data_IF_530074693984
#
_entry.id   IF_530074693984
#
_cell.length_a   1.000
_cell.length_b   1.000
_cell.length_c   1.000
_cell.angle_alpha   90.00
_cell.angle_beta   90.00
_cell.angle_gamma   90.00
#
_symmetry.space_group_name_H-M   'P 1'
#
loop_
_entity.id
_entity.type
_entity.pdbx_description
1 polymer ?
#
# COMPACT_ATOMS: atom_id res chain seq x y z
N UNK A 1 -4.58 6.92 -29.83
CA UNK A 1 -4.36 7.05 -28.70
C UNK A 1 -5.17 5.90 -28.13
N UNK A 2 -5.13 4.76 -27.87
CA UNK A 2 -5.69 3.65 -27.95
C UNK A 2 -6.83 3.45 -26.43
N UNK A 3 -8.03 4.43 -25.93
CA UNK A 3 -8.81 4.21 -25.00
C UNK A 3 -9.73 2.83 -25.27
N UNK A 4 -8.90 1.61 -24.93
CA UNK A 4 -9.23 0.42 -24.55
C UNK A 4 -9.48 0.81 -22.92
N UNK A 5 -10.96 0.88 -22.32
CA UNK A 5 -11.59 0.96 -21.18
C UNK A 5 -12.01 -0.62 -20.92
N UNK A 6 -10.79 -1.13 -19.87
CA UNK A 6 -10.73 -2.26 -19.70
C UNK A 6 -11.92 -2.78 -18.81
N UNK A 7 -13.20 -3.70 -18.99
CA UNK A 7 -14.50 -3.55 -18.85
C UNK A 7 -13.87 -5.12 -17.83
N UNK A 8 -14.38 -4.14 -16.56
CA UNK A 8 -14.27 -5.30 -15.35
C UNK A 8 -15.40 -5.97 -15.25
N UNK A 9 -16.56 -6.07 -15.28
CA UNK A 9 -17.56 -6.55 -15.31
C UNK A 9 -19.06 -6.14 -16.34
N UNK A 10 -20.06 -6.72 -17.14
CA UNK A 10 -20.82 -6.59 -17.76
C UNK A 10 -22.44 -7.35 -17.09
N UNK A 11 -22.70 -6.25 -16.95
CA UNK A 11 -24.44 -6.35 -16.33
C UNK A 11 -25.31 -5.98 -16.83
N UNK A 12 -26.19 -7.35 -17.49
CA UNK A 12 -27.27 -7.70 -18.41
C UNK A 12 -28.42 -7.57 -17.31
N UNK A 13 -29.30 -6.75 -17.53
CA UNK A 13 -30.84 -6.80 -16.54
C UNK A 13 -32.22 -6.89 -17.36
N UNK A 14 -32.58 -8.10 -18.03
CA UNK A 14 -33.81 -8.25 -18.67
C UNK A 14 -35.18 -8.51 -17.66
N UNK A 15 -35.76 -7.35 -17.97
CA UNK A 15 -37.20 -7.13 -17.29
C UNK A 15 -38.22 -7.93 -18.68
N UNK A 16 -38.33 -9.20 -18.24
CA UNK A 16 -39.06 -10.37 -18.88
C UNK A 16 -40.08 -10.71 -17.60
N UNK A 17 -41.70 -10.49 -18.83
CA UNK A 17 -42.91 -11.27 -17.97
C UNK A 17 -42.36 -12.32 -17.48
N UNK A 18 -42.71 -12.61 -15.93
CA UNK A 18 -43.44 -13.70 -15.60
C UNK A 18 -44.16 -14.15 -15.99
N UNK A 19 -43.98 -15.56 -16.84
CA UNK A 19 -44.50 -16.10 -17.31
C UNK A 19 -45.00 -17.39 -15.47
N UNK A 20 -45.50 -17.42 -15.16
CA UNK A 20 -46.02 -18.22 -14.25
C UNK A 20 -46.41 -19.58 -14.43
N UNK A 21 -44.95 -20.16 -13.92
CA UNK A 21 -45.00 -21.43 -14.36
C UNK A 21 -44.43 -22.41 -13.42
N UNK A 22 -44.97 -23.09 -12.65
CA UNK A 22 -44.90 -23.91 -11.32
C UNK A 22 -44.01 -24.99 -11.83
N UNK A 23 -43.09 -25.03 -11.34
CA UNK A 23 -41.89 -26.48 -11.42
C UNK A 23 -42.49 -27.57 -12.04
N UNK A 24 -42.03 -28.03 -12.90
CA UNK A 24 -42.18 -29.44 -13.32
C UNK A 24 -40.70 -29.48 -14.13
N UNK A 25 -39.69 -30.56 -13.46
CA UNK A 25 -39.16 -31.45 -14.67
C UNK A 25 -39.36 -32.20 -15.59
N UNK A 26 -38.09 -32.21 -16.63
CA UNK A 26 -38.59 -33.22 -17.72
C UNK A 26 -37.46 -32.90 -18.67
N UNK A 27 -36.93 -34.74 -18.87
CA UNK A 27 -35.93 -34.74 -19.09
C UNK A 27 -35.32 -34.26 -20.47
N UNK A 28 -34.13 -34.04 -21.50
CA UNK A 28 -33.99 -34.06 -22.48
C UNK A 28 -34.19 -34.94 -23.66
N UNK A 29 -34.69 -34.88 -24.73
CA UNK A 29 -34.38 -35.41 -26.14
C UNK A 29 -34.32 -34.45 -27.30
N UNK A 30 -33.23 -34.93 -27.98
CA UNK A 30 -32.71 -34.34 -29.30
C UNK A 30 -33.71 -34.43 -30.32
N UNK A 31 -33.85 -32.96 -30.89
CA UNK A 31 -34.32 -33.45 -32.58
C UNK A 31 -33.88 -32.74 -33.54
N UNK A 32 -33.21 -32.91 -34.86
CA UNK A 32 -32.53 -31.96 -35.85
C UNK A 32 -33.74 -31.45 -36.72
N UNK A 33 -33.99 -30.78 -37.42
CA UNK A 33 -33.87 -30.50 -39.18
C UNK A 33 -34.19 -29.20 -39.42
N UNK A 34 -33.42 -28.87 -40.00
CA UNK A 34 -33.41 -27.54 -41.65
C UNK A 34 -34.57 -26.65 -41.81
N UNK A 35 -34.27 -25.47 -42.56
CA UNK A 35 -34.64 -25.01 -43.69
C UNK A 35 -35.21 -23.52 -43.48
N UNK A 36 -33.77 -22.92 -44.70
CA UNK A 36 -34.40 -21.59 -45.26
C UNK A 36 -34.45 -20.41 -44.76
N UNK A 37 -34.17 -19.16 -45.75
CA UNK A 37 -33.35 -17.56 -45.77
C UNK A 37 -34.73 -16.73 -45.77
N UNK A 38 -34.55 -15.54 -45.48
CA UNK A 38 -35.38 -14.57 -46.19
C UNK A 38 -34.95 -13.16 -45.38
N UNK A 39 -34.73 -11.54 -45.97
CA UNK A 39 -33.55 -11.11 -46.54
C UNK A 39 -32.66 -9.90 -45.52
N UNK A 40 -31.57 -8.98 -46.33
CA UNK A 40 -31.06 -7.76 -45.94
C UNK A 40 -31.59 -6.59 -46.07
N UNK A 41 -31.61 -5.85 -44.58
CA UNK A 41 -32.16 -4.46 -45.08
C UNK A 41 -30.88 -3.62 -44.36
N UNK A 42 -30.44 -2.74 -45.70
CA UNK A 42 -29.33 -1.26 -45.04
C UNK A 42 -29.79 -0.73 -44.10
N UNK A 43 -28.89 -0.03 -43.30
CA UNK A 43 -28.76 0.54 -42.58
C UNK A 43 -29.09 2.14 -42.38
N UNK A 44 -29.05 2.64 -41.20
CA UNK A 44 -27.81 4.13 -41.48
C UNK A 44 -27.24 3.89 -39.93
N UNK A 45 -25.69 4.10 -40.18
CA UNK A 45 -24.99 4.16 -39.36
C UNK A 45 -24.72 5.20 -38.37
N UNK A 46 -24.52 5.13 -37.22
CA UNK A 46 -23.91 5.41 -35.63
C UNK A 46 -23.85 4.95 -35.02
N UNK A 47 -22.19 4.78 -34.72
CA UNK A 47 -21.79 3.89 -33.55
C UNK A 47 -21.83 2.42 -33.17
N UNK A 48 -21.28 1.34 -33.50
CA UNK A 48 -21.02 0.50 -33.18
C UNK A 48 -21.72 -0.74 -32.88
N UNK A 49 -22.46 -1.29 -33.56
CA UNK A 49 -23.04 -2.87 -33.89
C UNK A 49 -21.94 -4.22 -33.69
N UNK A 50 -20.71 -3.20 -33.75
CA UNK A 50 -19.82 -4.68 -33.42
C UNK A 50 -19.76 -5.27 -32.34
N UNK A 51 -20.30 -4.03 -31.34
CA UNK A 51 -20.00 -4.23 -29.44
C UNK A 51 -21.61 -5.05 -29.08
N UNK A 52 -22.42 -5.20 -29.67
CA UNK A 52 -23.93 -5.71 -29.91
C UNK A 52 -23.68 -7.39 -30.29
N UNK A 53 -23.48 -7.51 -31.66
CA UNK A 53 -22.81 -9.41 -32.24
C UNK A 53 -22.39 -9.65 -30.60
N UNK A 54 -21.34 -9.18 -30.23
CA UNK A 54 -20.64 -9.76 -29.20
C UNK A 54 -21.18 -10.12 -27.70
N UNK A 55 -22.44 -9.26 -27.56
CA UNK A 55 -23.31 -9.40 -26.51
C UNK A 55 -24.12 -10.24 -26.60
N UNK A 56 -24.84 -10.44 -27.34
CA UNK A 56 -25.78 -10.89 -27.98
C UNK A 56 -25.95 -12.84 -28.43
N UNK A 57 -24.70 -12.96 -29.06
CA UNK A 57 -24.28 -14.03 -29.39
C UNK A 57 -23.80 -15.30 -28.46
N UNK A 58 -23.57 -14.53 -27.11
CA UNK A 58 -23.67 -15.77 -25.80
C UNK A 58 -24.47 -15.91 -25.12
N UNK A 59 -25.39 -17.07 -24.56
CA UNK A 59 -26.29 -17.12 -24.05
C UNK A 59 -25.73 -17.41 -22.41
N UNK A 60 -24.29 -17.06 -22.22
CA UNK A 60 -23.32 -17.02 -21.59
C UNK A 60 -23.36 -15.66 -20.82
N UNK A 61 -23.61 -15.51 -19.95
CA UNK A 61 -23.85 -14.04 -18.97
C UNK A 61 -21.73 -13.98 -18.54
N UNK A 62 -21.58 -12.98 -18.66
CA UNK A 62 -20.36 -12.97 -17.96
C UNK A 62 -20.33 -12.75 -16.50
N UNK A 63 -20.36 -14.16 -15.67
CA UNK A 63 -20.84 -13.77 -14.26
C UNK A 63 -19.97 -13.93 -13.57
N UNK A 64 -18.66 -14.23 -14.24
CA UNK A 64 -16.91 -14.15 -13.47
C UNK A 64 -16.29 -12.73 -13.42
N UNK A 65 -16.93 -11.99 -12.21
CA UNK A 65 -16.26 -11.17 -11.91
C UNK A 65 -14.58 -11.51 -11.26
N UNK A 66 -13.66 -11.53 -11.90
CA UNK A 66 -12.25 -11.86 -11.67
C UNK A 66 -11.94 -11.07 -10.40
N UNK A 67 -11.20 -11.66 -9.71
CA UNK A 67 -10.76 -11.24 -8.67
C UNK A 67 -10.66 -9.44 -8.22
N UNK A 68 -11.62 -9.06 -7.03
CA UNK A 68 -11.45 -7.44 -7.36
C UNK A 68 -10.21 -6.98 -6.33
N UNK A 69 -9.36 -5.94 -6.31
CA UNK A 69 -8.66 -5.40 -5.28
C UNK A 69 -9.02 -4.19 -4.47
N UNK A 70 -8.57 -4.20 -3.17
CA UNK A 70 -8.63 -2.95 -2.64
C UNK A 70 -7.61 -1.79 -3.52
N UNK A 71 -8.87 -0.36 -3.55
CA UNK A 71 -7.88 0.55 -4.41
C UNK A 71 -7.78 0.38 -5.97
N UNK A 72 -8.43 -0.81 -6.34
CA UNK A 72 -9.12 -0.61 -7.98
C UNK A 72 -9.80 0.12 -8.10
N UNK A 73 -9.81 1.20 -9.21
CA UNK A 73 -11.29 1.71 -9.66
C UNK A 73 -11.89 0.68 -10.68
N UNK A 74 -13.23 -0.18 -9.94
CA UNK A 74 -13.82 -1.29 -10.39
C UNK A 74 -14.97 -0.31 -11.36
N UNK A 75 -14.95 -1.40 -12.57
CA UNK A 75 -15.71 -0.74 -13.73
C UNK A 75 -16.53 -1.49 -14.29
N UNK A 76 -18.01 -1.09 -14.62
CA UNK A 76 -18.86 -2.11 -14.88
C UNK A 76 -19.92 -1.65 -15.94
N UNK A 77 -20.30 -2.26 -17.22
CA UNK A 77 -21.34 -1.37 -17.62
C UNK A 77 -22.56 -1.99 -17.52
N UNK A 78 -23.74 -1.37 -17.37
CA UNK A 78 -24.88 -1.82 -16.80
C UNK A 78 -25.53 -1.16 -18.11
N UNK A 79 -26.40 -2.30 -18.84
CA UNK A 79 -27.48 -2.42 -19.51
C UNK A 79 -28.95 -3.15 -19.38
N UNK A 80 -30.22 -1.91 -19.20
CA UNK A 80 -31.00 -2.69 -18.94
C UNK A 80 -32.14 -2.07 -20.01
N UNK A 81 -32.55 -3.32 -20.92
CA UNK A 81 -33.53 -3.79 -21.37
C UNK A 81 -34.97 -3.71 -21.24
N UNK A 82 -35.52 -3.10 -21.53
CA UNK A 82 -37.34 -3.39 -21.24
C UNK A 82 -38.05 -4.71 -22.21
N UNK A 83 -38.15 -5.41 -22.00
CA UNK A 83 -38.66 -6.49 -22.40
C UNK A 83 -40.13 -6.69 -22.42
N UNK A 84 -40.99 -5.82 -21.00
CA UNK A 84 -42.62 -5.47 -21.13
C UNK A 84 -43.04 -4.64 -21.96
N UNK A 85 -44.76 -4.84 -21.81
CA UNK A 85 -45.22 -3.81 -22.25
C UNK A 85 -45.40 -2.76 -21.31
N UNK A 86 -44.49 -2.85 -19.98
CA UNK A 86 -45.17 -1.67 -18.97
C UNK A 86 -44.08 -0.80 -18.85
N UNK A 87 -44.33 0.17 -18.16
CA UNK A 87 -42.94 1.83 -18.21
C UNK A 87 -42.65 1.67 -17.50
N UNK A 88 -41.40 1.58 -17.45
CA UNK A 88 -40.35 1.64 -16.32
C UNK A 88 -39.86 3.42 -16.55
N UNK A 89 -40.09 3.92 -15.24
CA UNK A 89 -39.64 5.01 -14.88
C UNK A 89 -38.40 5.38 -13.79
N UNK A 90 -38.00 4.88 -13.38
CA UNK A 90 -36.77 5.16 -12.45
C UNK A 90 -35.80 3.83 -12.13
N UNK A 91 -34.49 4.64 -12.16
CA UNK A 91 -32.90 3.85 -12.14
C UNK A 91 -32.24 3.86 -10.92
N UNK A 92 -31.86 3.22 -10.06
CA UNK A 92 -31.02 3.46 -9.07
C UNK A 92 -29.95 2.25 -9.03
N UNK A 93 -28.97 2.38 -9.18
CA UNK A 93 -27.87 1.56 -9.14
C UNK A 93 -26.69 2.12 -7.35
N UNK A 94 -26.70 1.57 -6.79
CA UNK A 94 -25.93 1.38 -5.58
C UNK A 94 -24.95 0.33 -5.39
N UNK A 95 -23.85 0.69 -4.67
CA UNK A 95 -23.08 -0.06 -3.81
C UNK A 95 -23.02 -0.23 -2.02
N UNK A 96 -22.86 -1.48 -1.54
CA UNK A 96 -23.12 -1.29 0.02
C UNK A 96 -21.61 -0.66 1.07
N UNK A 97 -21.96 -0.56 2.00
CA UNK A 97 -22.65 -0.20 3.62
C UNK A 97 -23.39 1.20 3.60
N UNK A 98 -22.46 2.07 2.49
CA UNK A 98 -22.64 3.43 2.78
C UNK A 98 -24.01 3.54 1.41
N UNK A 99 -25.09 3.21 1.33
CA UNK A 99 -25.63 3.69 -0.01
C UNK A 99 -25.23 4.43 -0.56
N UNK A 100 -24.28 4.57 -1.37
CA UNK A 100 -23.34 5.40 -2.10
C UNK A 100 -24.04 5.30 -3.63
N UNK A 101 -24.83 5.91 -3.98
CA UNK A 101 -25.61 5.92 -5.23
C UNK A 101 -24.51 6.42 -6.13
N UNK A 102 -24.53 5.44 -7.35
CA UNK A 102 -23.37 5.40 -8.56
C UNK A 102 -24.16 6.05 -9.68
N UNK A 103 -23.23 6.96 -9.59
CA UNK A 103 -23.85 8.22 -11.29
C UNK A 103 -24.19 7.11 -12.55
N UNK A 104 -25.64 7.28 -12.51
CA UNK A 104 -25.90 6.52 -13.69
C UNK A 104 -26.93 7.89 -14.62
N UNK A 105 -26.02 8.40 -15.92
CA UNK A 105 -26.11 8.87 -16.74
C UNK A 105 -27.97 9.43 -17.12
N UNK A 106 -28.86 8.43 -16.34
CA UNK A 106 -30.50 8.59 -15.99
C UNK A 106 -30.73 8.48 -15.06
N UNK A 107 -30.30 9.05 -13.74
CA UNK A 107 -31.00 8.95 -12.49
C UNK A 107 -31.35 10.34 -12.54
N UNK A 108 -30.92 11.26 -12.80
CA UNK A 108 -31.39 12.62 -12.66
C UNK A 108 -32.33 13.38 -13.58
N UNK A 109 -32.71 12.54 -15.19
CA UNK A 109 -33.15 12.53 -16.20
C UNK A 109 -34.88 11.39 -15.56
N UNK A 110 -35.93 11.91 -15.88
CA UNK A 110 -36.99 11.15 -15.40
C UNK A 110 -37.14 10.01 -16.90
N UNK A 111 -36.27 9.03 -16.31
CA UNK A 111 -36.04 7.78 -17.36
C UNK A 111 -37.23 7.55 -18.03
N UNK A 112 -38.07 7.61 -18.85
CA UNK A 112 -39.11 6.82 -19.68
C UNK A 112 -38.54 5.61 -20.43
N UNK A 113 -38.59 3.92 -19.89
CA UNK A 113 -38.25 3.01 -21.03
C UNK A 113 -39.44 2.40 -21.39
N UNK A 114 -39.75 2.99 -22.74
CA UNK A 114 -41.02 2.13 -23.49
C UNK A 114 -40.34 0.91 -23.48
N UNK A 115 -41.43 -0.29 -23.91
CA UNK A 115 -41.55 -1.84 -24.61
C UNK A 115 -40.45 -1.53 -25.09
N UNK A 116 -39.69 -2.42 -25.33
CA UNK A 116 -38.60 -2.94 -26.77
C UNK A 116 -37.02 -2.01 -26.39
N UNK A 117 -37.25 -1.19 -25.48
CA UNK A 117 -36.30 -0.30 -25.59
C UNK A 117 -34.94 -0.79 -24.45
N UNK A 118 -33.70 -0.29 -24.66
CA UNK A 118 -33.06 -0.61 -24.06
C UNK A 118 -31.84 0.76 -23.93
N UNK A 119 -31.20 1.29 -22.17
CA UNK A 119 -30.17 1.93 -21.85
C UNK A 119 -28.98 1.12 -21.15
N UNK A 120 -28.59 1.96 -21.53
CA UNK A 120 -27.29 1.37 -20.84
C UNK A 120 -25.84 2.44 -20.36
N UNK A 121 -24.86 1.96 -19.79
CA UNK A 121 -24.26 3.43 -18.71
C UNK A 121 -23.21 2.78 -17.94
N UNK A 122 -21.72 3.03 -18.15
CA UNK A 122 -20.67 2.27 -17.80
C UNK A 122 -20.25 3.50 -16.30
N UNK A 123 -20.61 2.46 -15.19
CA UNK A 123 -19.97 3.36 -13.79
C UNK A 123 -18.75 2.63 -13.63
N UNK A 124 -18.22 3.59 -12.63
CA UNK A 124 -16.57 3.65 -12.25
C UNK A 124 -16.61 3.95 -10.83
N UNK A 125 -16.21 3.00 -9.62
CA UNK A 125 -15.97 3.37 -8.57
C UNK A 125 -14.61 2.47 -7.41
N UNK A 126 -14.52 3.62 -7.13
CA UNK A 126 -12.94 3.35 -6.39
C UNK A 126 -13.34 2.79 -5.46
N UNK A 127 -12.69 0.98 -4.85
CA UNK A 127 -13.04 0.29 -4.10
C UNK A 127 -11.80 0.86 -2.94
N UNK A 128 -13.00 1.23 -1.75
CA UNK A 128 -11.92 1.51 -0.43
C UNK A 128 -11.93 0.49 0.23
N UNK A 129 -12.98 -0.70 0.61
CA UNK A 129 -12.87 -1.18 1.58
C UNK A 129 -12.61 -2.88 1.32
N UNK A 130 -11.77 -3.99 2.32
CA UNK A 130 -12.19 -5.64 1.85
C UNK A 130 -12.82 -6.17 2.41
N UNK A 131 -13.51 -6.83 1.69
CA UNK A 131 -14.47 -8.19 2.25
C UNK A 131 -15.51 -8.07 0.97
N UNK A 132 -16.86 -8.75 1.17
CA UNK A 132 -17.70 -8.89 0.22
C UNK A 132 -18.79 -7.55 0.05
N UNK A 133 -18.57 -7.37 -1.62
CA UNK A 133 -19.26 -5.93 -2.13
C UNK A 133 -20.28 -6.55 -2.38
N UNK A 134 -21.29 -5.87 -2.57
CA UNK A 134 -22.65 -5.49 -3.19
C UNK A 134 -23.09 -4.71 -4.01
N UNK A 135 -23.15 -4.87 -5.49
CA UNK A 135 -23.57 -3.73 -6.17
C UNK A 135 -25.25 -4.40 -6.17
N UNK A 136 -26.04 -3.23 -6.39
CA UNK A 136 -27.43 -3.16 -5.88
C UNK A 136 -28.17 -2.60 -7.46
N UNK A 137 -28.58 -3.00 -7.86
CA UNK A 137 -29.30 -2.87 -9.73
C UNK A 137 -31.03 -2.71 -8.88
N UNK A 138 -31.61 -1.90 -8.32
CA UNK A 138 -32.41 -1.55 -8.55
C UNK A 138 -33.50 -0.78 -9.57
N UNK A 139 -34.76 -1.50 -10.17
CA UNK A 139 -35.79 -0.63 -10.95
C UNK A 139 -36.83 -0.60 -10.54
N UNK A 140 -37.67 0.70 -10.87
CA UNK A 140 -39.23 0.92 -9.88
C UNK A 140 -39.90 1.21 -11.98
N UNK A 141 -41.01 0.26 -12.09
CA UNK A 141 -42.17 0.51 -12.82
C UNK A 141 -43.11 0.73 -12.96
N UNK A 142 -43.87 1.14 -13.72
CA UNK A 142 -45.53 1.28 -13.08
C UNK A 142 -46.18 0.04 -14.10
N UNK A 143 -46.99 -0.90 -14.02
CA UNK A 143 -48.43 -1.52 -14.33
C UNK A 143 -49.11 -0.20 -14.76
N UNK A 144 -50.12 -1.33 -15.88
CA UNK A 144 -51.04 -0.42 -16.47
C UNK A 144 -52.21 -0.18 -15.52
N UNK A 145 -51.85 -1.00 -14.35
CA UNK A 145 -53.29 -0.39 -13.52
C UNK A 145 -52.46 0.51 -12.35
N UNK A 146 -51.67 1.09 -12.64
CA UNK A 146 -51.06 2.32 -11.77
C UNK A 146 -50.19 1.82 -10.38
N UNK A 147 -50.38 0.78 -10.57
CA UNK A 147 -49.39 -0.29 -9.48
C UNK A 147 -47.63 -0.14 -9.71
N UNK A 148 -46.88 0.60 -8.83
CA UNK A 148 -45.33 0.45 -8.99
C UNK A 148 -45.10 -0.71 -8.29
N UNK A 149 -43.98 -1.14 -9.19
CA UNK A 149 -43.76 -2.32 -8.62
C UNK A 149 -42.33 -1.78 -9.04
N UNK A 150 -41.17 -2.74 -7.80
CA UNK A 150 -39.48 -2.42 -7.39
C UNK A 150 -38.80 -4.23 -7.94
N UNK A 151 -38.04 -3.70 -8.92
CA UNK A 151 -37.16 -5.23 -9.11
C UNK A 151 -35.77 -4.85 -8.40
N UNK A 152 -35.29 -5.54 -7.63
CA UNK A 152 -33.91 -5.39 -7.34
C UNK A 152 -33.47 -6.73 -7.91
N UNK A 153 -31.93 -6.27 -8.39
CA UNK A 153 -30.79 -7.40 -8.86
C UNK A 153 -29.43 -7.14 -7.75
N UNK A 154 -28.91 -8.44 -7.55
CA UNK A 154 -28.03 -8.27 -6.71
C UNK A 154 -26.82 -9.27 -7.21
N UNK A 155 -25.54 -8.22 -7.45
CA UNK A 155 -24.05 -8.86 -7.58
C UNK A 155 -23.44 -8.39 -6.88
N UNK A 156 -23.00 -9.74 -6.07
CA UNK A 156 -21.95 -9.85 -4.96
C UNK A 156 -20.43 -10.52 -5.93
N UNK A 157 -19.41 -9.47 -5.02
CA UNK A 157 -18.10 -9.59 -5.13
C UNK A 157 -17.19 -9.65 -4.47
N UNK A 158 -15.98 -10.66 -4.05
CA UNK A 158 -15.00 -10.25 -2.99
C UNK A 158 -14.49 -8.63 -3.42
N UNK A 159 -13.62 -8.37 -2.73
CA UNK A 159 -12.94 -7.43 -2.20
C UNK A 159 -11.47 -7.94 -1.80
N UNK A 160 -10.16 -8.26 -2.04
CA UNK A 160 -9.53 -8.47 -1.48
C UNK A 160 -8.20 -7.57 -1.30
N UNK A 161 -7.08 -8.24 -0.43
CA UNK A 161 -5.93 -7.20 -0.44
C UNK A 161 -4.59 -7.53 -1.71
N UNK A 162 -4.47 -6.33 -1.76
CA UNK A 162 -3.51 -6.58 -3.00
C UNK A 162 -2.30 -6.62 -2.59
N UNK A 163 -1.74 -5.72 -1.47
CA UNK A 163 -0.39 -6.09 -1.09
C UNK A 163 -0.15 -6.28 0.04
N UNK A 164 0.58 -6.72 0.39
CA UNK A 164 0.76 -7.20 1.84
C UNK A 164 2.02 -6.41 2.49
N UNK A 165 1.87 -5.71 3.67
CA UNK A 165 2.62 -4.15 3.97
C UNK A 165 3.65 -4.11 5.22
N UNK A 166 4.96 -4.67 5.27
CA UNK A 166 5.83 -4.98 6.64
C UNK A 166 6.80 -3.92 6.67
N UNK A 167 6.56 -2.97 8.08
CA UNK A 167 7.51 -1.67 8.18
C UNK A 167 8.77 -2.19 9.13
N UNK A 168 10.05 -1.62 9.05
CA UNK A 168 10.94 -1.55 10.38
C UNK A 168 11.06 -0.28 10.41
N UNK A 169 11.38 0.01 11.07
CA UNK A 169 11.78 1.23 11.98
C UNK A 169 13.45 1.19 12.65
N UNK A 170 14.25 1.53 11.94
CA UNK A 170 15.83 1.76 12.46
C UNK A 170 16.14 2.91 12.70
N UNK A 171 16.95 3.57 14.05
CA UNK A 171 17.05 4.59 14.31
C UNK A 171 18.80 4.48 14.38
N UNK A 172 18.94 5.92 13.27
CA UNK A 172 20.36 5.67 13.07
C UNK A 172 21.48 6.98 14.25
N UNK A 173 22.40 6.46 14.17
CA UNK A 173 23.32 7.70 15.48
C UNK A 173 22.91 9.39 14.92
N UNK A 174 22.80 9.43 13.49
CA UNK A 174 23.00 10.65 13.30
C UNK A 174 21.97 11.53 13.16
N UNK A 175 20.80 11.11 13.97
CA UNK A 175 19.38 11.71 14.19
C UNK A 175 18.75 11.15 12.88
N UNK A 176 18.97 10.13 11.90
CA UNK A 176 18.19 9.85 10.80
C UNK A 176 17.42 8.07 11.01
N UNK A 177 16.24 8.13 10.40
CA UNK A 177 15.65 7.24 11.05
C UNK A 177 15.54 6.31 9.54
N UNK A 178 16.18 5.07 9.62
CA UNK A 178 15.90 4.48 8.43
C UNK A 178 14.57 3.39 8.14
N UNK A 179 13.68 3.47 7.26
CA UNK A 179 12.60 2.79 6.93
C UNK A 179 12.70 1.63 6.39
N UNK A 180 12.38 0.43 6.22
CA UNK A 180 12.42 -0.68 5.84
C UNK A 180 10.81 -1.33 5.51
N UNK A 181 10.42 -0.92 4.63
CA UNK A 181 9.40 -1.03 3.80
C UNK A 181 9.33 -2.73 2.74
N UNK A 182 8.79 -3.93 3.36
CA UNK A 182 8.66 -5.12 2.26
C UNK A 182 7.16 -4.85 1.88
N UNK A 183 7.49 -4.57 0.89
CA UNK A 183 6.19 -5.16 0.01
C UNK A 183 5.76 -6.54 -0.57
N UNK A 184 4.76 -7.39 -0.71
CA UNK A 184 4.11 -8.66 -1.48
C UNK A 184 2.82 -8.50 -1.82
N UNK A 185 2.95 -8.60 -3.01
CA UNK A 185 2.56 -9.28 -4.13
C UNK A 185 0.95 -10.34 -3.81
N UNK A 186 -0.01 -9.91 -3.30
CA UNK A 186 -0.82 -11.21 -2.80
C UNK A 186 -2.06 -11.53 -3.59
N UNK A 187 -1.77 -10.99 -4.94
CA UNK A 187 -2.38 -11.21 -6.20
C UNK A 187 -2.21 -12.17 -6.90
N UNK A 188 -3.01 -12.22 -7.36
CA UNK A 188 -2.67 -13.64 -8.38
C UNK A 188 -2.32 -13.31 -9.84
N UNK A 189 -2.14 -12.15 -10.30
CA UNK A 189 -1.54 -11.53 -11.37
C UNK A 189 -0.16 -11.06 -11.07
N UNK A 190 0.86 -11.28 -11.92
CA UNK A 190 2.08 -9.78 -12.40
C UNK A 190 1.43 -8.55 -11.58
N UNK A 191 2.69 -7.72 -10.98
CA UNK A 191 1.98 -6.64 -10.65
C UNK A 191 3.63 -5.65 -10.68
N UNK A 192 3.09 -4.38 -11.71
CA UNK A 192 3.71 -3.67 -11.85
C UNK A 192 3.28 -2.48 -10.80
N UNK A 193 4.59 -2.18 -10.02
CA UNK A 193 4.34 -0.39 -9.28
C UNK A 193 5.10 0.24 -9.80
N UNK A 194 4.05 1.28 -10.26
CA UNK A 194 4.28 2.88 -10.97
C UNK A 194 4.45 3.21 -9.30
N UNK A 195 4.58 3.31 -8.60
CA UNK A 195 5.08 4.38 -7.47
C UNK A 195 5.22 3.82 -6.19
N UNK A 196 6.17 3.57 -5.33
CA UNK A 196 6.15 3.23 -3.79
C UNK A 196 6.70 4.63 -3.82
N UNK A 197 6.07 5.54 -3.20
CA UNK A 197 6.42 7.11 -2.24
C UNK A 197 6.17 6.90 -0.44
N UNK A 198 7.05 6.87 0.33
CA UNK A 198 7.31 7.45 1.54
C UNK A 198 6.95 8.96 1.41
N UNK A 199 5.45 9.40 2.16
CA UNK A 199 5.24 10.51 2.11
C UNK A 199 5.24 11.44 3.61
N UNK A 200 6.38 11.87 4.00
CA UNK A 200 5.82 12.67 5.54
C UNK A 200 4.91 13.18 5.69
N UNK A 201 4.80 13.02 7.10
CA UNK A 201 3.71 14.32 7.77
C UNK A 201 4.25 15.33 7.56
N UNK A 202 3.12 16.24 7.46
CA UNK A 202 3.32 17.82 7.09
C UNK A 202 4.24 18.37 8.48
N UNK A 203 5.19 18.91 8.62
CA UNK A 203 6.95 19.23 9.71
C UNK A 203 7.70 18.60 10.25
N UNK A 204 7.90 17.43 9.49
CA UNK A 204 9.26 16.89 9.13
C UNK A 204 9.71 17.06 7.73
N UNK A 205 10.95 17.68 8.14
CA UNK A 205 11.91 17.59 7.24
C UNK A 205 12.07 16.79 5.87
N UNK A 206 13.00 16.63 4.84
CA UNK A 206 12.58 15.99 3.62
C UNK A 206 13.14 14.45 3.81
N UNK A 207 11.80 13.54 3.26
CA UNK A 207 12.51 12.39 2.72
C UNK A 207 13.21 11.99 1.86
N UNK A 208 14.16 11.88 2.30
CA UNK A 208 15.69 11.32 1.02
C UNK A 208 14.90 9.49 0.42
N UNK A 209 14.49 8.96 -0.18
CA UNK A 209 14.16 7.70 -1.15
C UNK A 209 15.86 7.40 -1.18
N UNK A 210 16.34 6.34 -0.29
CA UNK A 210 18.13 5.72 -0.49
C UNK A 210 17.58 5.09 -2.05
N UNK A 211 18.53 5.37 -3.01
CA UNK A 211 18.40 4.44 -3.89
C UNK A 211 18.60 3.23 -3.65
N UNK A 212 18.53 2.44 -4.34
CA UNK A 212 18.96 1.23 -4.20
C UNK A 212 20.62 1.44 -4.85
N UNK A 213 21.51 0.64 -3.66
CA UNK A 213 22.88 0.19 -4.52
C UNK A 213 23.26 -0.50 -5.52
N UNK A 214 22.14 -1.23 -5.86
CA UNK A 214 22.21 -1.53 -7.82
C UNK A 214 22.37 -0.31 -8.33
N UNK A 215 23.14 0.16 -8.64
CA UNK A 215 23.73 0.61 -10.18
C UNK A 215 23.39 -0.35 -11.30
N UNK A 216 21.98 0.14 -11.56
CA UNK A 216 21.92 -0.83 -13.39
C UNK A 216 20.80 -0.09 -14.04
N UNK A 217 20.51 -0.18 -15.10
CA UNK A 217 19.58 0.46 -15.83
C UNK A 217 18.13 -0.48 -15.76
N UNK A 218 18.28 -0.22 -14.85
CA UNK A 218 16.68 -1.32 -14.36
C UNK A 218 15.36 -0.10 -13.25
N UNK A 219 16.03 0.95 -13.40
CA UNK A 219 15.14 2.37 -12.69
C UNK A 219 13.51 2.44 -13.11
N UNK A 220 13.34 1.44 -14.14
CA UNK A 220 11.60 1.71 -14.53
C UNK A 220 10.73 0.88 -14.49
N UNK A 221 10.75 -0.48 -14.11
CA UNK A 221 9.91 -1.39 -13.75
C UNK A 221 10.06 -2.17 -12.28
N UNK A 222 9.30 -2.05 -11.56
CA UNK A 222 9.27 -2.61 -10.24
C UNK A 222 7.88 -3.90 -10.01
N UNK A 223 8.20 -4.63 -11.26
CA UNK A 223 7.78 -5.89 -10.74
C UNK A 223 8.02 -6.53 -10.23
N UNK A 224 6.74 -7.07 -9.82
CA UNK A 224 6.50 -8.17 -8.74
C UNK A 224 5.80 -8.98 -8.81
N UNK A 225 5.95 -10.44 -8.89
CA UNK A 225 5.31 -12.00 -8.97
C UNK A 225 4.66 -11.82 -7.79
N UNK A 226 3.01 -12.87 -8.28
CA UNK A 226 2.52 -12.92 -7.31
C UNK A 226 3.37 -13.90 -6.61
N UNK A 227 3.09 -13.56 -5.21
CA UNK A 227 3.81 -14.17 -3.47
C UNK A 227 5.14 -13.51 -3.60
N UNK A 228 5.70 -12.71 -4.49
CA UNK A 228 7.16 -12.40 -4.58
C UNK A 228 6.57 -11.23 -3.61
N UNK A 229 8.05 -10.94 -2.57
CA UNK A 229 8.33 -9.41 -1.76
C UNK A 229 9.62 -9.10 -2.03
N UNK A 230 8.80 -7.03 -2.13
CA UNK A 230 10.19 -6.61 -2.81
C UNK A 230 10.70 -5.71 -1.65
N UNK A 231 11.85 -5.46 -1.21
CA UNK A 231 12.17 -4.28 0.02
C UNK A 231 12.33 -3.14 -0.38
N UNK A 232 11.84 -2.18 0.29
CA UNK A 232 12.41 -0.97 -0.03
C UNK A 232 13.04 0.25 1.00
N UNK A 233 14.11 0.85 0.74
CA UNK A 233 14.69 1.61 1.81
C UNK A 233 14.37 2.90 2.10
N UNK A 234 14.16 3.62 2.79
CA UNK A 234 14.13 5.15 2.86
C UNK A 234 15.06 5.40 4.32
N UNK A 235 15.57 6.86 4.11
CA UNK A 235 16.26 7.14 4.72
C UNK A 235 15.44 8.95 4.96
N UNK A 236 15.12 8.68 6.34
CA UNK A 236 14.34 10.02 7.15
C UNK A 236 15.29 10.87 8.14
N UNK A 237 15.63 12.27 7.85
CA UNK A 237 16.21 12.82 8.90
C UNK A 237 15.00 13.41 9.62
N UNK A 238 15.32 12.81 11.10
CA UNK A 238 14.37 13.18 12.42
C UNK A 238 14.78 14.76 12.38
N UNK A 239 13.82 15.96 12.65
CA UNK A 239 13.73 16.93 13.93
C UNK A 239 13.52 16.76 15.27
N UNK A 240 14.65 17.01 15.96
CA UNK A 240 14.44 16.66 17.06
C UNK A 240 13.41 17.24 17.78
N UNK A 241 12.54 16.06 18.18
CA UNK A 241 11.17 16.65 18.78
C UNK A 241 10.81 15.54 19.98
N UNK A 242 11.15 16.47 21.46
CA UNK A 242 10.31 15.90 22.88
C UNK A 242 9.26 15.00 22.86
N UNK A 243 9.29 14.41 21.87
CA UNK A 243 7.67 13.46 21.86
C UNK A 243 7.86 11.82 22.24
N UNK A 244 7.28 11.15 22.68
CA UNK A 244 7.36 9.73 23.02
C UNK A 244 7.07 8.90 21.49
N UNK A 245 6.01 9.62 21.10
CA UNK A 245 5.74 9.08 19.82
C UNK A 245 5.66 10.33 18.61
N UNK A 246 5.94 9.84 17.58
CA UNK A 246 5.95 10.68 16.05
C UNK A 246 5.32 9.81 15.34
N UNK A 247 4.13 10.68 14.25
CA UNK A 247 3.73 10.28 13.25
C UNK A 247 4.69 10.44 11.99
N UNK A 248 5.71 9.67 11.45
CA UNK A 248 6.94 10.02 10.95
C UNK A 248 6.40 9.90 8.92
N UNK A 249 5.93 9.29 8.99
CA UNK A 249 5.46 9.20 7.34
C UNK A 249 4.15 8.50 6.66
N UNK A 250 3.50 8.21 6.07
CA UNK A 250 2.63 7.23 4.90
C UNK A 250 3.19 6.82 3.92
N UNK A 251 2.93 5.66 3.60
CA UNK A 251 3.86 4.61 2.63
C UNK A 251 2.34 4.77 1.51
N UNK A 252 2.70 5.83 0.20
CA UNK A 252 1.76 5.66 -0.94
C UNK A 252 2.41 4.83 -1.90
N UNK A 253 1.16 3.45 -2.24
CA UNK A 253 1.73 2.95 -3.38
C UNK A 253 1.24 2.42 -4.65
N UNK A 254 1.13 2.92 -5.41
CA UNK A 254 0.32 2.77 -7.09
C UNK A 254 0.49 1.69 -7.52
N UNK A 255 -0.10 0.80 -7.99
CA UNK A 255 0.36 -0.52 -8.90
C UNK A 255 -0.48 -0.36 -9.75
N UNK A 256 0.03 -0.98 -11.14
CA UNK A 256 -1.07 -1.96 -12.29
C UNK A 256 -0.59 -3.52 -12.37
N UNK A 257 -1.63 -4.50 -12.85
CA UNK A 257 -1.38 -5.61 -13.25
C UNK A 257 -1.57 -5.60 -14.44
N UNK A 258 -0.40 -6.91 -14.68
CA UNK A 258 -1.06 -6.56 -16.49
C UNK A 258 -1.68 -6.66 -17.31
N UNK A 259 -3.18 -7.35 -16.16
CA UNK A 259 -3.96 -7.13 -17.76
C UNK A 259 -4.70 -5.80 -17.57
N UNK A 260 -3.99 -5.06 -17.21
CA UNK A 260 -4.25 -3.25 -17.10
C UNK A 260 -4.69 -2.25 -15.61
N UNK A 261 -5.58 -3.22 -14.96
CA UNK A 261 -6.13 -2.79 -13.66
C UNK A 261 -5.07 -1.87 -13.08
N UNK A 262 -5.53 -0.97 -12.41
CA UNK A 262 -4.84 0.26 -11.72
C UNK A 262 -5.23 0.03 -10.29
N UNK A 263 -4.26 0.19 -9.38
CA UNK A 263 -4.49 0.76 -7.78
C UNK A 263 -3.95 1.42 -6.98
N UNK A 264 -4.63 1.73 -5.99
CA UNK A 264 -3.56 2.60 -5.30
C UNK A 264 -3.78 2.53 -3.36
N UNK A 265 -3.14 1.88 -2.77
CA UNK A 265 -3.07 1.70 -1.54
C UNK A 265 -2.15 3.04 -0.62
N UNK A 266 -2.63 3.21 0.69
CA UNK A 266 -2.03 4.03 1.82
C UNK A 266 -2.03 3.21 2.79
N UNK A 267 -0.91 3.36 3.62
CA UNK A 267 -1.25 3.18 5.06
C UNK A 267 -0.96 3.79 5.60
N UNK A 268 -1.44 3.83 6.73
CA UNK A 268 -2.00 4.80 7.89
C UNK A 268 -0.34 4.86 8.04
N UNK A 269 -0.09 6.45 9.18
CA UNK A 269 0.88 6.85 9.38
C UNK A 269 1.50 5.86 10.14
N UNK A 270 2.79 5.89 10.05
CA UNK A 270 3.79 5.38 10.16
C UNK A 270 4.26 5.50 11.95
N UNK A 271 4.23 5.29 13.13
CA UNK A 271 4.49 5.75 14.42
C UNK A 271 6.00 4.96 14.56
N UNK A 272 6.66 5.91 15.05
CA UNK A 272 7.97 5.69 15.87
C UNK A 272 7.92 6.38 17.26
N UNK A 273 8.24 5.67 18.39
CA UNK A 273 8.47 5.71 19.43
C UNK A 273 9.61 6.36 19.34
N UNK A 274 9.93 7.37 19.78
CA UNK A 274 10.79 8.27 20.14
C UNK A 274 11.62 8.11 21.45
N UNK A 275 12.19 7.26 21.25
CA UNK A 275 13.24 6.98 23.06
C UNK A 275 13.51 8.30 23.20
N UNK A 276 13.22 9.26 23.82
CA UNK A 276 13.15 10.38 24.37
C UNK A 276 14.96 10.28 24.25
N UNK A 277 15.85 11.20 23.70
CA UNK A 277 16.77 11.92 24.08
C UNK A 277 17.05 11.85 25.79
N UNK A 278 18.08 10.23 26.62
CA UNK A 278 18.02 10.67 27.64
C UNK A 278 18.80 11.81 28.17
N UNK A 279 19.29 12.09 29.42
CA UNK A 279 20.08 13.34 29.71
C UNK A 279 21.30 13.00 28.71
N UNK A 280 21.65 12.40 28.18
CA UNK A 280 23.01 12.52 27.55
C UNK A 280 22.51 11.33 26.31
N UNK A 281 23.33 11.74 25.39
CA UNK A 281 23.14 11.49 23.84
C UNK A 281 24.98 11.47 23.19
N UNK A 282 24.81 9.99 22.76
CA UNK A 282 26.05 9.15 21.78
C UNK A 282 25.81 9.54 20.48
N UNK A 283 26.81 10.08 19.47
CA UNK A 283 26.93 9.80 18.78
C UNK A 283 28.63 9.89 17.62
N UNK A 284 28.70 8.60 16.43
CA UNK A 284 29.70 8.45 15.93
C UNK A 284 30.04 9.78 15.27
N UNK A 285 30.96 10.20 15.06
CA UNK A 285 31.53 11.40 14.32
C UNK A 285 32.39 10.77 13.10
N UNK A 286 33.26 9.98 13.49
CA UNK A 286 34.16 9.51 12.40
C UNK A 286 34.25 8.17 12.92
N UNK A 287 34.98 7.27 12.02
CA UNK A 287 35.45 6.21 12.17
C UNK A 287 36.24 5.48 11.08
N UNK A 288 36.50 4.55 10.88
CA UNK A 288 36.97 3.73 9.57
C UNK A 288 36.15 2.90 9.09
N UNK A 289 35.74 2.46 8.32
CA UNK A 289 34.51 1.12 8.04
C UNK A 289 35.18 0.35 7.45
N UNK A 290 36.71 0.32 7.31
CA UNK A 290 37.37 -1.11 7.44
C UNK A 290 38.62 -1.03 8.11
N UNK A 291 39.57 -2.12 9.03
CA UNK A 291 40.67 -2.07 9.49
C UNK A 291 41.10 -3.32 9.60
N UNK A 292 42.64 -3.21 9.60
CA UNK A 292 43.54 -4.65 9.63
C UNK A 292 43.34 -5.42 11.54
N UNK A 293 43.19 -6.17 11.24
CA UNK A 293 43.49 -6.89 12.37
C UNK A 293 44.86 -7.06 12.59
N UNK A 294 44.45 -6.67 14.45
CA UNK A 294 45.65 -6.25 15.28
C UNK A 294 46.33 -5.30 14.98
N UNK A 295 45.67 -4.16 14.75
CA UNK A 295 45.89 -2.78 14.22
C UNK A 295 45.18 -2.11 15.18
N UNK A 296 45.66 -0.38 16.18
CA UNK A 296 44.95 0.26 16.31
C UNK A 296 44.20 0.98 15.79
N UNK A 297 43.13 0.86 15.72
CA UNK A 297 42.73 2.46 15.12
C UNK A 297 41.33 3.07 15.89
N UNK A 298 41.33 4.82 15.60
CA UNK A 298 40.49 5.43 16.58
C UNK A 298 39.33 5.93 16.12
N UNK A 299 38.39 6.27 16.79
CA UNK A 299 36.92 6.61 16.75
C UNK A 299 36.73 7.63 17.98
N UNK A 300 35.84 8.90 16.87
CA UNK A 300 35.70 9.75 17.53
C UNK A 300 33.91 9.78 17.98
N UNK A 301 33.71 9.83 19.15
CA UNK A 301 32.15 10.20 19.78
C UNK A 301 32.02 11.35 20.40
N UNK A 302 30.97 11.94 19.88
CA UNK A 302 30.57 12.97 20.41
C UNK A 302 29.52 12.68 21.24
N UNK A 303 29.24 13.25 22.36
CA UNK A 303 28.56 13.47 23.27
C UNK A 303 27.93 14.43 23.81
N UNK A 304 26.48 15.02 24.05
CA UNK A 304 26.19 15.87 23.93
C UNK A 304 24.94 15.70 25.45
N UNK A 305 24.99 16.73 26.30
CA UNK A 305 24.35 16.93 27.07
C UNK A 305 22.55 17.55 26.46
N UNK A 306 21.95 16.95 26.95
CA UNK A 306 20.40 16.88 26.29
C UNK A 306 19.45 17.29 27.51
N UNK A 307 20.14 17.39 28.67
CA UNK A 307 19.26 17.57 30.43
C UNK A 307 19.64 19.56 30.26
N UNK A 308 18.69 19.87 31.21
CA UNK A 308 18.55 21.67 31.82
C UNK A 308 19.55 21.76 32.97
N UNK A 309 20.86 20.63 33.40
CA UNK A 309 21.49 20.93 34.33
C UNK A 309 22.97 19.70 34.04
N UNK A 310 23.59 20.43 34.32
CA UNK A 310 25.30 20.43 33.82
C UNK A 310 26.02 18.50 34.47
N UNK A 311 26.38 18.07 33.65
CA UNK A 311 26.44 17.06 34.05
C UNK A 311 28.40 16.71 34.16
N UNK A 312 28.31 15.29 35.34
CA UNK A 312 29.48 15.14 35.37
C UNK A 312 30.05 13.71 35.28
N UNK A 313 30.49 13.57 34.10
CA UNK A 313 30.85 12.29 33.93
C UNK A 313 31.83 11.57 33.89
N UNK A 314 31.84 10.48 34.22
CA UNK A 314 33.02 9.32 34.03
C UNK A 314 32.90 8.30 33.13
N UNK A 315 33.72 8.35 32.20
CA UNK A 315 33.78 6.89 31.59
C UNK A 315 34.27 5.97 31.60
N UNK A 316 33.77 4.73 31.89
CA UNK A 316 34.32 3.64 32.05
C UNK A 316 33.45 2.44 30.70
N UNK A 317 35.02 2.12 30.59
CA UNK A 317 34.97 0.83 28.96
C UNK A 317 34.81 -0.48 30.14
N UNK A 318 34.13 -1.38 28.82
CA UNK A 318 33.64 -2.74 29.46
C UNK A 318 33.63 -3.81 28.49
N UNK A 319 34.97 -4.47 28.02
CA UNK A 319 35.40 -5.35 27.10
C UNK A 319 34.46 -6.61 27.33
N UNK A 320 33.98 -6.76 28.17
CA UNK A 320 33.02 -7.91 28.06
C UNK A 320 31.74 -8.34 27.50
N UNK A 321 31.43 -6.89 27.11
CA UNK A 321 30.08 -7.25 25.93
C UNK A 321 30.13 -7.44 24.65
N UNK A 322 31.60 -7.49 23.77
CA UNK A 322 31.99 -7.64 22.43
C UNK A 322 33.32 -8.81 22.28
N UNK A 323 33.23 -9.34 21.62
CA UNK A 323 33.57 -10.43 20.86
C UNK A 323 34.14 -10.26 19.59
N UNK A 324 35.83 -9.72 19.93
CA UNK A 324 36.85 -9.80 18.89
C UNK A 324 37.11 -8.20 18.56
N UNK A 325 36.25 -6.74 19.59
CA UNK A 325 36.77 -6.20 19.31
C UNK A 325 37.30 -5.63 20.95
N UNK A 326 38.35 -4.72 21.43
CA UNK A 326 38.93 -4.48 22.87
C UNK A 326 39.05 -3.10 22.79
N UNK A 327 38.52 -2.45 23.68
CA UNK A 327 39.26 -0.74 24.25
C UNK A 327 40.06 -0.60 24.55
N UNK A 328 41.17 -0.15 23.70
CA UNK A 328 42.67 0.44 24.36
C UNK A 328 42.40 1.65 24.24
N UNK A 329 42.33 2.40 25.09
CA UNK A 329 41.62 3.40 25.71
C UNK A 329 41.70 3.54 27.21
N UNK A 330 42.11 4.66 28.03
CA UNK A 330 41.31 5.23 29.63
C UNK A 330 40.53 5.03 29.88
N UNK A 331 39.84 3.49 30.92
CA UNK A 331 38.72 3.78 31.59
C UNK A 331 38.91 4.41 32.78
N UNK A 332 37.69 4.17 33.44
CA UNK A 332 37.28 5.42 34.73
C UNK A 332 37.85 7.11 34.79
N UNK A 333 37.71 7.33 33.43
CA UNK A 333 38.21 8.74 32.82
C UNK A 333 37.48 9.95 33.50
N UNK A 334 37.24 10.75 34.16
CA UNK A 334 36.31 12.04 34.69
C UNK A 334 36.47 13.24 33.64
N UNK A 335 35.73 13.20 32.98
CA UNK A 335 35.46 14.31 32.01
C UNK A 335 35.01 15.94 32.91
N UNK A 336 35.36 17.00 31.80
CA UNK A 336 34.68 18.47 33.01
C UNK A 336 33.81 18.43 32.54
N UNK A 337 32.96 19.00 33.28
CA UNK A 337 31.83 19.03 33.63
C UNK A 337 30.29 19.57 32.54
N UNK A 338 29.97 18.83 31.71
CA UNK A 338 29.86 18.99 30.46
C UNK A 338 28.22 20.04 30.07
N UNK A 339 28.38 21.28 30.00
CA UNK A 339 26.85 22.55 30.52
C UNK A 339 25.58 21.67 29.51
N UNK A 340 24.46 22.18 30.13
CA UNK A 340 23.10 22.40 29.40
C UNK A 340 23.67 22.28 28.11
N UNK A 341 22.81 21.71 27.00
CA UNK A 341 22.78 22.02 25.30
C UNK A 341 24.47 21.98 24.82
N UNK A 342 25.77 21.61 25.67
CA UNK A 342 26.78 21.29 24.94
C UNK A 342 27.17 20.23 24.49
N UNK A 343 28.58 19.97 23.63
CA UNK A 343 28.69 19.13 23.16
C UNK A 343 30.32 18.61 23.52
N UNK A 344 30.76 17.82 23.82
CA UNK A 344 32.32 17.27 23.62
C UNK A 344 32.21 15.80 22.98
N UNK A 345 33.76 16.29 22.13
CA UNK A 345 34.21 15.04 21.53
C UNK A 345 35.13 14.17 22.20
N UNK A 346 34.74 13.00 22.30
CA UNK A 346 36.27 12.32 22.90
C UNK A 346 36.25 10.84 22.01
N UNK A 347 37.86 10.75 21.76
CA UNK A 347 38.26 10.28 20.83
C UNK A 347 38.96 8.73 21.57
N UNK A 348 38.37 7.57 21.01
CA UNK A 348 38.38 6.75 21.64
C UNK A 348 39.81 5.44 20.95
N UNK A 349 40.72 4.85 21.45
CA UNK A 349 41.32 3.58 20.43
C UNK A 349 40.63 2.28 20.68
N UNK A 350 40.71 1.59 19.78
CA UNK A 350 40.15 -0.09 19.58
C UNK A 350 41.39 -0.64 19.38
N UNK A 351 41.09 -2.02 19.37
CA UNK A 351 42.13 -3.05 18.55
C UNK A 351 40.85 -4.11 18.26
N UNK A 352 41.31 -4.87 16.85
CA UNK A 352 40.14 -6.14 16.80
C UNK A 352 41.54 -7.25 16.60
N UNK A 353 40.85 -8.07 17.42
CA UNK A 353 41.09 -9.67 17.75
C UNK A 353 40.58 -10.43 16.56
N UNK A 354 39.39 -10.40 16.18
CA UNK A 354 38.74 -11.46 15.04
C UNK A 354 38.54 -10.18 13.70
N UNK A 355 38.73 -11.19 12.78
CA UNK A 355 38.19 -10.72 11.42
C UNK A 355 36.66 -10.92 11.41
N UNK A 356 36.53 -9.77 9.89
CA UNK A 356 34.68 -9.77 9.72
C UNK A 356 34.00 -8.70 10.70
N UNK A 357 32.65 -8.50 10.03
CA UNK A 357 32.16 -7.95 11.10
C UNK A 357 31.64 -7.52 12.48
N UNK A 358 32.61 -6.45 12.82
CA UNK A 358 32.67 -6.46 14.51
C UNK A 358 32.28 -4.86 14.79
N UNK A 359 31.10 -5.00 16.06
CA UNK A 359 30.41 -4.20 16.49
C UNK A 359 31.57 -3.55 18.17
N UNK A 360 31.45 -1.91 18.99
CA UNK A 360 32.22 -2.00 19.65
C UNK A 360 30.83 -1.66 20.84
N UNK A 361 31.04 -2.34 21.92
CA UNK A 361 30.10 -2.50 22.52
C UNK A 361 30.79 -2.54 24.25
N UNK A 362 29.84 -1.85 25.67
CA UNK A 362 30.49 -1.82 26.92
C UNK A 362 30.48 -0.03 27.29
N UNK A 363 30.40 0.55 26.55
CA UNK A 363 30.58 2.34 26.76
C UNK A 363 29.46 3.02 27.86
N UNK A 364 29.81 3.23 29.44
CA UNK A 364 29.11 3.32 30.16
C UNK A 364 29.87 4.98 30.45
N UNK A 365 28.84 6.02 31.03
CA UNK A 365 29.02 7.21 31.25
C UNK A 365 28.21 7.15 32.93
N UNK A 366 29.18 7.21 34.08
CA UNK A 366 28.87 7.56 34.80
C UNK A 366 28.36 9.25 35.72
N UNK A 367 27.08 10.09 35.63
CA UNK A 367 26.87 11.44 36.30
C UNK A 367 27.24 11.20 38.02
N UNK A 368 28.40 11.69 38.32
CA UNK A 368 28.52 12.11 40.08
C UNK A 368 27.30 12.92 40.77
N UNK A 369 26.72 14.29 39.33
CA UNK A 369 25.82 14.87 39.90
C UNK A 369 25.07 13.91 40.31
N UNK A 370 23.98 13.18 39.55
CA UNK A 370 22.91 12.38 39.77
C UNK A 370 22.86 11.18 40.24
N UNK A 371 23.93 10.15 40.48
CA UNK A 371 24.23 9.02 40.29
C UNK A 371 23.14 8.53 39.46
N UNK A 372 23.29 9.15 38.01
CA UNK A 372 22.69 8.10 36.94
C UNK A 372 23.52 7.28 36.50
N UNK A 373 23.38 6.46 35.56
CA UNK A 373 24.77 5.90 34.65
C UNK A 373 23.89 5.43 33.22
N UNK A 374 24.19 5.53 32.33
CA UNK A 374 24.17 6.10 31.08
C UNK A 374 25.42 5.05 30.42
N UNK A 375 24.47 3.61 29.61
CA UNK A 375 24.77 2.79 29.09
C UNK A 375 24.30 2.26 27.71
N UNK A 376 26.12 2.52 26.63
CA UNK A 376 25.71 2.50 25.21
C UNK A 376 26.37 1.29 24.66
N UNK A 377 25.53 0.06 23.77
CA UNK A 377 25.99 -1.08 23.52
C UNK A 377 25.84 -0.70 21.99
N UNK A 378 26.60 -1.58 21.33
CA UNK A 378 26.09 -1.62 19.33
C UNK A 378 26.40 0.06 19.06
N UNK A 379 27.69 0.88 19.42
CA UNK A 379 27.52 1.79 18.86
C UNK A 379 28.63 2.30 17.70
N UNK A 380 29.53 1.55 17.21
CA UNK A 380 30.30 1.30 15.76
C UNK A 380 30.49 0.12 15.50
N UNK A 381 30.20 0.43 14.07
CA UNK A 381 30.35 -1.28 13.21
C UNK A 381 31.46 -0.87 12.29
N UNK A 382 32.55 -2.11 12.29
CA UNK A 382 33.94 -1.64 11.44
C UNK A 382 34.01 -3.11 10.82
N UNK A 383 34.56 -3.24 9.62
CA UNK A 383 34.77 -4.52 8.92
C UNK A 383 36.37 -4.94 9.56
N UNK A 384 36.84 -6.16 9.47
CA UNK A 384 37.84 -6.26 10.34
C UNK A 384 38.64 -7.59 9.19
N UNK A 385 39.51 -6.90 8.55
CA UNK A 385 40.24 -7.28 7.61
C UNK A 385 41.90 -8.56 8.04
N UNK A 386 42.52 -9.90 7.28
CA UNK A 386 43.47 -10.09 8.13
C UNK A 386 45.04 -9.44 6.94
#
# INVERSE_FOLDING_TARGET
MNYKYLLCALVLLSLTQQLSNTSASSEHANQNITGEEIPRIEEPLAVGDDFRSMLFSSRHTCNQVGNVYLGEVFSCYISILNGTGEIVTEVDIQTNATRVLLPFKYQDTSLTLNAGQSVGDSISHEVKEIGLHLLVCALSYSKANGEKVFFRQFFQFPVLKPLDVCTKLCSAENDTVYLEAQVQNTTDADMIMERVALEPVPDLAPVTRIDDFCSGKEKNCCLIKPGAVRQFLYGISCIKQDVSWIAVAKLNMVWRTTNGRRGRVQTCPLQKTVSGCGDLKLKVISGPSAVKIRLPFHVVFQIQNCSERALQLTLTLDDTLQKGLLWNSLSEVQFEPLLPAKTMNVTLTLFAECAGLQFASGMKFYDCNTKRRYEYNDVFHVFVYT
#
